data_IF_202547437188
#
_entry.id   IF_202547437188
#
_cell.length_a   1.000
_cell.length_b   1.000
_cell.length_c   1.000
_cell.angle_alpha   90.00
_cell.angle_beta   90.00
_cell.angle_gamma   90.00
#
_symmetry.space_group_name_H-M   'P 1'
#
loop_
_entity.id
_entity.type
_entity.pdbx_description
1 polymer ?
#
# COMPACT_ATOMS: atom_id res chain seq x y z
N UNK A 1 2.79 -22.68 8.39
CA UNK A 1 2.80 -22.49 6.96
C UNK A 1 4.22 -22.83 6.25
N UNK A 2 4.34 -23.81 5.26
CA UNK A 2 5.75 -23.93 4.42
C UNK A 2 5.46 -22.85 3.91
N UNK A 3 6.69 -22.16 3.99
CA UNK A 3 6.95 -20.83 2.89
C UNK A 3 8.41 -21.21 2.16
N UNK A 4 8.44 -21.79 0.95
CA UNK A 4 9.05 -22.21 -0.15
C UNK A 4 10.49 -23.03 1.16
N UNK A 5 10.04 -24.02 1.71
CA UNK A 5 10.96 -24.88 2.29
C UNK A 5 11.42 -24.28 4.25
N UNK A 6 10.71 -23.18 4.13
CA UNK A 6 11.10 -22.43 5.30
C UNK A 6 9.36 -22.77 6.59
N UNK A 7 9.52 -23.67 7.54
CA UNK A 7 8.54 -23.79 8.41
C UNK A 7 8.00 -22.17 9.36
N UNK A 8 7.37 -21.39 8.96
CA UNK A 8 6.88 -20.19 9.16
C UNK A 8 5.60 -20.18 9.88
N UNK A 9 5.35 -19.20 10.97
CA UNK A 9 4.03 -19.32 11.71
C UNK A 9 3.39 -18.08 10.65
N UNK A 10 1.81 -18.49 10.62
CA UNK A 10 1.13 -17.76 9.20
C UNK A 10 1.33 -16.15 9.77
N UNK A 11 1.63 -15.85 10.33
CA UNK A 11 2.33 -14.19 10.91
C UNK A 11 3.25 -13.55 9.93
N UNK A 12 4.12 -14.46 9.92
CA UNK A 12 5.83 -14.52 9.21
C UNK A 12 5.18 -14.88 8.03
N UNK A 13 4.69 -15.39 7.39
CA UNK A 13 4.45 -15.66 6.16
C UNK A 13 3.20 -14.71 5.46
N UNK A 14 2.05 -13.98 6.20
CA UNK A 14 1.91 -13.23 5.73
C UNK A 14 2.41 -11.81 5.42
N UNK A 15 3.84 -11.57 6.11
CA UNK A 15 4.71 -10.67 6.04
C UNK A 15 5.69 -10.81 4.95
N UNK A 16 6.03 -12.27 4.79
CA UNK A 16 6.97 -12.26 3.35
C UNK A 16 6.45 -11.95 2.23
N UNK A 17 4.87 -12.82 2.17
CA UNK A 17 3.87 -12.98 0.75
C UNK A 17 3.85 -11.00 0.52
N UNK A 18 3.54 -10.47 1.64
CA UNK A 18 3.24 -8.64 1.60
C UNK A 18 4.28 -8.31 0.97
N UNK A 19 5.89 -8.58 1.34
CA UNK A 19 6.96 -7.65 1.24
C UNK A 19 7.04 -8.00 -0.21
N UNK A 20 6.89 -9.30 -1.02
CA UNK A 20 7.12 -9.59 -2.00
C UNK A 20 6.01 -9.36 -3.38
N UNK A 21 4.77 -8.63 -2.81
CA UNK A 21 3.86 -8.04 -3.39
C UNK A 21 4.13 -6.64 -3.12
N UNK A 22 4.66 -5.75 -2.87
CA UNK A 22 5.19 -4.63 -2.63
C UNK A 22 6.55 -4.04 -3.66
N UNK A 23 7.77 -5.42 -3.04
CA UNK A 23 8.90 -4.83 -3.85
C UNK A 23 9.27 -5.74 -4.89
N UNK A 24 8.34 -7.03 -5.35
CA UNK A 24 8.26 -7.87 -6.30
C UNK A 24 8.87 -8.83 -6.39
N UNK A 25 8.72 -9.94 -6.82
CA UNK A 25 9.34 -11.19 -7.01
C UNK A 25 9.49 -11.97 -7.78
N UNK A 26 10.46 -13.01 -8.60
CA UNK A 26 10.90 -13.48 -9.31
C UNK A 26 10.20 -14.28 -9.58
N UNK A 27 8.53 -14.14 -9.01
CA UNK A 27 7.52 -15.73 -8.99
C UNK A 27 6.01 -14.95 -9.81
N UNK A 28 6.54 -13.63 -10.55
CA UNK A 28 5.73 -12.99 -10.92
C UNK A 28 5.07 -11.45 -10.21
N UNK A 29 5.31 -11.15 -9.22
CA UNK A 29 5.06 -10.00 -8.67
C UNK A 29 5.57 -9.45 -9.24
N UNK A 30 5.49 -8.08 -10.13
CA UNK A 30 6.45 -7.10 -10.37
C UNK A 30 6.48 -6.17 -10.04
N UNK A 31 6.07 -6.02 -8.44
CA UNK A 31 5.77 -4.92 -7.63
C UNK A 31 4.98 -3.83 -7.57
N UNK A 32 4.87 -2.60 -6.69
CA UNK A 32 4.40 -1.70 -6.42
C UNK A 32 4.57 0.13 -6.36
N UNK A 33 5.80 0.33 -7.44
CA UNK A 33 6.77 0.81 -7.47
C UNK A 33 6.35 2.55 -7.36
N UNK A 34 5.24 2.35 -8.09
CA UNK A 34 4.15 4.01 -7.67
C UNK A 34 2.95 4.12 -7.51
N UNK A 35 2.88 3.35 -6.58
CA UNK A 35 1.45 3.10 -6.06
C UNK A 35 1.56 3.51 -4.53
N UNK A 36 0.69 4.49 -3.61
CA UNK A 36 0.58 4.24 -2.19
C UNK A 36 0.14 3.88 -1.61
N UNK A 37 0.64 2.82 -0.73
CA UNK A 37 0.47 1.71 0.24
C UNK A 37 1.39 2.23 1.38
N UNK A 38 -0.28 2.10 2.27
CA UNK A 38 -0.41 2.22 3.84
C UNK A 38 -0.82 0.67 4.65
N UNK A 39 -0.18 0.68 5.75
CA UNK A 39 -0.45 -0.59 7.14
C UNK A 39 -1.37 0.13 8.09
N UNK A 40 -2.68 -0.65 7.92
CA UNK A 40 -3.76 -0.68 9.13
C UNK A 40 -3.19 -2.09 9.83
N UNK A 41 -2.68 -2.31 11.19
CA UNK A 41 -2.86 -3.10 11.96
C UNK A 41 -4.26 -3.30 12.99
N UNK A 42 -4.46 -4.76 13.03
CA UNK A 42 -5.80 -4.57 14.57
C UNK A 42 -5.99 -5.69 15.18
N UNK A 43 -6.14 -5.61 16.24
CA UNK A 43 -6.64 -6.65 17.12
C UNK A 43 -7.95 -6.21 17.88
N UNK A 44 -8.01 -5.78 18.90
CA UNK A 44 -9.28 -5.17 19.67
C UNK A 44 -9.67 -3.74 18.88
N UNK A 45 -8.46 -3.31 18.63
CA UNK A 45 -8.61 -1.96 18.23
C UNK A 45 -8.28 -1.92 17.23
N UNK A 46 -8.14 -0.57 16.02
CA UNK A 46 -7.40 -0.67 14.63
C UNK A 46 -6.73 0.72 14.37
N UNK A 47 -5.26 0.38 13.69
CA UNK A 47 -4.19 1.69 14.56
C UNK A 47 -3.45 1.31 12.96
N UNK A 48 -3.28 2.74 12.19
CA UNK A 48 -2.44 3.09 11.76
C UNK A 48 -1.00 3.45 11.49
N UNK A 49 -0.59 1.60 11.37
CA UNK A 49 1.16 1.37 11.66
C UNK A 49 1.85 2.32 10.97
N UNK A 50 1.48 2.22 9.54
CA UNK A 50 2.00 2.97 8.69
C UNK A 50 1.13 4.16 7.61
N UNK A 51 1.38 4.74 7.66
CA UNK A 51 0.47 6.03 7.30
C UNK A 51 0.48 5.60 5.22
N UNK A 52 -0.41 6.46 4.12
CA UNK A 52 -0.49 6.37 2.92
C UNK A 52 1.65 6.79 2.39
N UNK A 53 2.23 6.06 2.11
CA UNK A 53 3.62 6.24 1.58
C UNK A 53 3.99 5.70 0.02
N UNK A 54 4.63 6.34 -0.95
CA UNK A 54 5.27 5.91 -2.26
C UNK A 54 6.77 5.14 -0.96
N UNK A 55 7.41 6.04 -0.55
CA UNK A 55 8.49 5.20 0.35
C UNK A 55 7.80 3.93 0.79
N UNK A 56 8.53 2.84 0.03
CA UNK A 56 7.83 1.14 0.36
C UNK A 56 9.26 0.79 1.07
N UNK A 57 10.41 1.03 1.11
CA UNK A 57 11.07 0.85 2.12
C UNK A 57 10.83 0.99 3.68
N UNK A 58 10.22 2.63 3.69
CA UNK A 58 9.81 2.36 5.63
C UNK A 58 8.47 1.55 5.02
N UNK A 59 7.51 1.52 4.29
CA UNK A 59 6.38 0.41 4.93
C UNK A 59 6.76 -0.94 5.23
N UNK A 60 8.08 -1.19 4.72
CA UNK A 60 8.60 -2.47 5.06
C UNK A 60 9.01 -2.90 6.04
N UNK A 61 9.37 -1.40 6.72
CA UNK A 61 10.42 -1.78 8.49
C UNK A 61 9.86 -1.67 9.03
N UNK A 62 8.08 -0.98 8.63
CA UNK A 62 6.86 -0.67 9.82
C UNK A 62 6.30 -2.56 9.87
N UNK A 63 6.18 -3.07 8.57
CA UNK A 63 5.52 -4.24 8.22
C UNK A 63 6.70 -5.41 9.14
N UNK A 64 8.35 -5.37 9.07
CA UNK A 64 8.58 -6.04 9.49
C UNK A 64 9.05 -5.97 11.45
N UNK A 65 8.32 -4.44 11.63
CA UNK A 65 8.19 -4.58 13.06
C UNK A 65 6.96 -4.93 12.90
N UNK A 66 5.94 -5.15 12.70
CA UNK A 66 4.71 -5.38 13.37
C UNK A 66 4.65 -6.32 14.36
N UNK A 67 4.01 -6.47 15.32
CA UNK A 67 4.08 -8.23 16.37
C UNK A 67 2.54 -8.07 16.52
N UNK A 68 2.81 -9.97 16.79
CA UNK A 68 1.15 -10.17 17.48
C UNK A 68 1.03 -9.49 18.88
N UNK A 69 -0.34 -9.24 18.98
CA UNK A 69 -0.43 -8.59 20.17
C UNK A 69 -0.25 -9.87 21.28
N UNK A 70 0.08 -9.61 22.65
CA UNK A 70 0.47 -10.64 23.41
C UNK A 70 -0.66 -10.04 24.91
N UNK A 71 -1.19 -8.75 25.22
CA UNK A 71 -1.85 -8.88 26.74
C UNK A 71 -3.57 -9.19 25.96
N UNK A 72 -3.89 -9.64 26.94
CA UNK A 72 -5.28 -10.06 26.69
C UNK A 72 -6.46 -9.28 26.78
N UNK A 73 -6.42 -8.16 27.35
CA UNK A 73 -6.81 -6.79 27.39
C UNK A 73 -6.95 -6.02 26.00
N UNK A 74 -5.99 -6.75 24.87
CA UNK A 74 -6.04 -6.24 23.67
C UNK A 74 -6.14 -7.05 22.89
N UNK A 75 -6.39 -8.77 23.11
CA UNK A 75 -6.66 -9.48 22.31
C UNK A 75 -8.09 -9.44 21.53
N UNK A 76 -8.79 -9.52 20.90
CA UNK A 76 -9.49 -8.98 19.86
C UNK A 76 -9.39 -9.34 18.12
N UNK A 77 -10.78 -8.74 17.11
CA UNK A 77 -10.50 -8.83 15.68
C UNK A 77 -11.43 -7.74 15.43
N UNK A 78 -11.46 -6.47 14.99
CA UNK A 78 -12.24 -5.35 15.20
C UNK A 78 -11.71 -5.17 13.43
N UNK A 79 -12.68 -6.42 12.89
CA UNK A 79 -12.72 -5.83 11.20
C UNK A 79 -13.05 -4.50 10.96
N UNK A 80 -14.28 -4.25 11.71
CA UNK A 80 -15.07 -3.15 11.19
C UNK A 80 -14.49 -1.92 11.15
N UNK A 81 -13.75 -1.59 12.09
CA UNK A 81 -12.84 -0.66 12.66
C UNK A 81 -11.87 -0.69 11.52
N UNK A 82 -11.08 -1.57 11.36
CA UNK A 82 -9.73 -1.85 10.29
C UNK A 82 -10.55 -1.21 8.98
N UNK A 83 -11.73 -1.52 8.46
CA UNK A 83 -12.06 -1.50 6.81
C UNK A 83 -12.40 0.21 7.57
N UNK A 84 -13.15 0.70 8.21
CA UNK A 84 -13.50 2.22 8.59
C UNK A 84 -12.02 3.34 8.29
N UNK A 85 -11.06 2.55 9.23
CA UNK A 85 -9.97 3.44 9.91
C UNK A 85 -9.69 3.37 8.58
N UNK A 86 -8.76 2.22 7.31
CA UNK A 86 -8.34 2.09 6.00
C UNK A 86 -8.99 2.63 5.22
N UNK A 87 -10.10 2.86 5.14
CA UNK A 87 -11.27 3.80 4.02
C UNK A 87 -11.39 4.90 4.43
N UNK A 88 -11.26 5.74 5.44
CA UNK A 88 -11.07 7.24 5.58
C UNK A 88 -10.04 7.66 4.91
N UNK A 89 -8.58 6.66 5.37
CA UNK A 89 -7.02 7.13 5.54
C UNK A 89 -7.14 7.63 3.82
N UNK A 90 -7.85 6.59 3.07
CA UNK A 90 -7.61 6.54 1.53
C UNK A 90 -8.48 7.59 0.83
N UNK A 91 -10.15 7.85 1.40
CA UNK A 91 -10.26 9.23 1.41
C UNK A 91 -9.92 10.43 1.99
N UNK A 92 -9.03 10.49 2.72
CA UNK A 92 -8.38 11.59 3.06
C UNK A 92 -7.14 12.05 2.19
N UNK A 93 -6.31 11.13 1.76
CA UNK A 93 -5.40 10.75 0.57
C UNK A 93 -5.63 11.12 -0.57
N UNK A 94 -6.96 11.34 -1.63
CA UNK A 94 -7.96 11.50 -2.63
C UNK A 94 -7.85 12.95 -2.39
N UNK A 95 -8.79 13.44 -1.27
CA UNK A 95 -9.04 15.23 -1.11
C UNK A 95 -7.80 15.42 -0.97
N UNK A 96 -6.87 15.38 -0.45
CA UNK A 96 -5.29 16.26 -0.19
C UNK A 96 -4.64 16.46 -1.49
N UNK A 97 -4.50 15.22 -2.47
CA UNK A 97 -4.66 15.22 -3.79
C UNK A 97 -5.33 16.08 -4.68
N UNK A 98 -6.44 16.34 -4.18
CA UNK A 98 -7.73 17.16 -5.29
C UNK A 98 -7.58 18.69 -4.76
N UNK A 99 -7.00 18.66 -3.66
CA UNK A 99 -6.35 20.23 -2.83
C UNK A 99 -5.34 20.72 -3.43
N UNK A 100 -4.33 20.11 -3.29
CA UNK A 100 -2.71 20.28 -4.24
C UNK A 100 -2.86 20.72 -5.80
N UNK A 101 -3.91 19.80 -6.20
CA UNK A 101 -4.15 20.19 -7.77
C UNK A 101 -4.86 21.29 -7.54
N UNK A 102 -6.15 21.75 -7.22
CA UNK A 102 -6.57 23.01 -7.32
C UNK A 102 -5.53 23.95 -7.25
N UNK A 103 -4.71 24.26 -5.81
CA UNK A 103 -3.66 25.18 -5.33
C UNK A 103 -2.85 25.19 -6.88
N UNK A 104 -1.94 24.39 -7.69
CA UNK A 104 -1.53 24.84 -8.31
C UNK A 104 -2.10 25.14 -9.75
N UNK A 105 -3.43 24.80 -10.43
CA UNK A 105 -4.01 25.65 -11.23
C UNK A 105 -4.61 27.19 -10.69
N UNK A 106 -4.46 27.59 -9.80
CA UNK A 106 -4.81 28.75 -8.85
C UNK A 106 -3.74 29.60 -9.10
N UNK A 107 -2.00 28.86 -9.19
CA UNK A 107 -0.98 29.59 -8.71
C UNK A 107 -0.25 29.39 -10.15
N UNK A 108 -1.39 29.08 -11.62
CA UNK A 108 -1.32 29.48 -12.89
C UNK A 108 -0.03 28.20 -13.88
N UNK A 109 0.26 27.34 -12.66
CA UNK A 109 0.76 26.29 -13.33
C UNK A 109 0.47 25.26 -14.27
N UNK A 110 0.84 25.46 -15.49
CA UNK A 110 -0.01 24.44 -16.61
C UNK A 110 0.29 22.76 -16.02
N UNK A 111 -0.58 21.90 -15.70
CA UNK A 111 -0.22 21.10 -15.36
C UNK A 111 -0.54 19.83 -16.57
N UNK A 112 0.59 19.83 -17.86
CA UNK A 112 0.80 19.36 -18.84
C UNK A 112 0.29 17.99 -18.61
N UNK A 113 -0.24 17.35 -19.64
CA UNK A 113 -0.74 15.81 -19.61
C UNK A 113 0.06 14.86 -19.43
N UNK A 114 1.00 15.32 -19.37
CA UNK A 114 2.26 14.33 -18.87
C UNK A 114 2.26 14.30 -16.94
N UNK A 115 1.71 15.02 -16.07
CA UNK A 115 1.53 15.45 -14.98
C UNK A 115 0.31 14.80 -14.44
N UNK A 116 -0.90 15.06 -15.28
CA UNK A 116 -2.31 14.55 -14.64
C UNK A 116 -1.93 13.40 -14.22
N UNK A 117 -1.63 12.66 -14.16
CA UNK A 117 -1.35 11.01 -13.62
C UNK A 117 -0.57 11.24 -11.96
N UNK A 118 0.18 12.11 -11.22
CA UNK A 118 0.39 12.35 -10.02
C UNK A 118 -0.74 12.99 -9.25
N UNK A 119 -1.77 13.52 -10.00
CA UNK A 119 -3.17 13.68 -8.63
C UNK A 119 -4.02 13.36 -9.25
N UNK A 120 -4.03 12.35 -9.83
CA UNK A 120 -5.47 11.25 -10.30
C UNK A 120 -5.31 10.09 -9.90
N UNK A 121 -5.50 9.41 -8.59
CA UNK A 121 -6.39 8.25 -8.39
C UNK A 121 -7.10 7.64 -9.05
N UNK A 122 -6.36 6.29 -9.69
CA UNK A 122 -7.19 5.74 -10.45
C UNK A 122 -7.91 4.23 -10.00
N UNK A 123 -7.35 3.67 -8.96
CA UNK A 123 -8.36 2.93 -7.91
C UNK A 123 -7.85 2.73 -6.94
N UNK A 124 -8.53 2.47 -6.01
CA UNK A 124 -8.60 2.53 -4.08
C UNK A 124 -8.62 1.48 -3.59
N UNK A 125 -8.02 0.51 -2.97
CA UNK A 125 -8.53 -0.48 -2.36
C UNK A 125 -7.73 -0.86 -1.24
N UNK A 126 -8.40 -2.32 -0.56
CA UNK A 126 -8.09 -2.48 0.83
C UNK A 126 -7.92 -3.62 0.58
N UNK A 127 -7.14 -4.34 1.24
CA UNK A 127 -6.74 -5.72 1.31
C UNK A 127 -6.68 -6.07 2.70
N UNK A 128 -7.94 -7.04 3.33
CA UNK A 128 -8.51 -7.29 4.62
C UNK A 128 -7.47 -8.77 4.78
N UNK A 129 -6.83 -8.74 5.81
CA UNK A 129 -6.56 -10.27 5.83
C UNK A 129 -6.68 -10.37 7.34
N UNK A 130 -7.45 -11.87 7.71
CA UNK A 130 -7.58 -12.27 8.89
C UNK A 130 -7.57 -13.71 9.12
N UNK A 131 -7.39 -13.95 10.52
CA UNK A 131 -7.55 -15.60 10.58
C UNK A 131 -8.61 -15.65 11.98
N UNK A 132 -9.53 -14.62 11.92
CA UNK A 132 -10.61 -14.33 13.35
C UNK A 132 -11.99 -13.72 12.78
N UNK A 133 -12.84 -14.17 13.83
CA UNK A 133 -13.60 -13.59 13.45
C UNK A 133 -13.78 -12.69 14.26
N UNK A 134 -14.69 -11.29 13.84
CA UNK A 134 -15.21 -10.15 14.31
C UNK A 134 -15.51 -10.28 16.06
N UNK A 135 -15.12 -9.98 16.56
CA UNK A 135 -15.17 -10.10 18.02
C UNK A 135 -15.21 -8.57 18.84
N UNK A 136 -14.88 -7.89 18.19
CA UNK A 136 -14.43 -6.27 18.77
C UNK A 136 -14.78 -5.10 17.88
N UNK A 137 -14.01 -4.19 18.32
CA UNK A 137 -14.58 -3.15 17.76
C UNK A 137 -15.87 -2.37 18.05
N UNK A 138 -16.46 -0.84 17.14
CA UNK A 138 -17.19 -0.14 17.19
C UNK A 138 -17.73 -0.30 15.93
N UNK A 139 -17.29 -0.33 15.15
CA UNK A 139 -18.38 -0.21 13.80
C UNK A 139 -18.58 -1.63 13.17
N UNK A 140 -19.43 -1.80 12.90
CA UNK A 140 -20.21 -2.93 12.15
C UNK A 140 -19.51 -3.43 10.79
N UNK A 141 -18.81 -4.31 10.52
CA UNK A 141 -18.09 -4.28 9.52
C UNK A 141 -19.12 -4.29 7.98
N UNK A 142 -20.09 -4.55 7.87
CA UNK A 142 -20.65 -4.69 6.67
C UNK A 142 -20.94 -3.10 6.26
N UNK A 143 -21.39 -2.47 7.55
CA UNK A 143 -21.70 -0.59 7.27
C UNK A 143 -20.18 -0.27 6.67
N UNK A 144 -19.49 -0.54 7.60
CA UNK A 144 -17.85 -0.08 7.31
C UNK A 144 -17.33 -0.88 5.99
N UNK A 145 -17.88 -1.52 5.19
CA UNK A 145 -17.73 -1.97 3.30
C UNK A 145 -19.07 -1.11 2.93
N UNK A 146 -20.08 -1.17 3.06
CA UNK A 146 -21.05 -0.21 2.24
C UNK A 146 -20.59 1.30 2.54
N UNK A 147 -19.51 2.01 3.45
CA UNK A 147 -19.05 3.30 3.59
C UNK A 147 -18.11 3.17 2.58
N UNK A 148 -17.10 2.34 2.82
CA UNK A 148 -15.79 1.62 1.54
C UNK A 148 -16.49 2.14 0.02
N UNK A 149 -17.90 1.67 -0.26
CA UNK A 149 -18.23 1.47 -1.28
C UNK A 149 -18.54 2.85 -1.80
N UNK A 150 -19.43 3.45 -1.20
CA UNK A 150 -19.42 4.80 -1.23
C UNK A 150 -18.35 5.79 -2.00
N UNK A 151 -17.53 5.49 -1.15
CA UNK A 151 -15.85 6.37 -1.85
C UNK A 151 -15.28 5.64 -2.78
N UNK A 152 -15.60 4.41 -3.42
CA UNK A 152 -15.46 3.84 -4.59
C UNK A 152 -14.18 3.03 -4.12
N UNK A 153 -14.02 2.60 -2.82
CA UNK A 153 -13.03 1.07 -2.70
C UNK A 153 -13.32 -0.10 -3.00
N UNK A 154 -12.35 -0.90 -3.19
CA UNK A 154 -12.78 -2.06 -3.50
C UNK A 154 -11.83 -2.47 -2.28
N UNK A 155 -12.97 -3.78 -1.45
CA UNK A 155 -12.11 -4.33 -0.76
C UNK A 155 -12.12 -6.06 -0.41
N UNK A 156 -10.76 -6.51 -1.08
CA UNK A 156 -10.32 -7.66 -0.69
C UNK A 156 -10.05 -8.11 0.46
N UNK A 157 -10.88 -9.02 0.46
CA UNK A 157 -10.95 -9.79 1.78
C UNK A 157 -10.24 -11.54 1.54
N UNK A 158 -9.65 -11.84 2.29
CA UNK A 158 -8.72 -13.48 2.33
C UNK A 158 -8.71 -13.46 4.09
N UNK A 159 -9.40 -14.91 3.98
CA UNK A 159 -9.36 -15.36 4.96
C UNK A 159 -8.32 -16.59 5.30
N UNK A 160 -7.31 -16.14 6.24
CA UNK A 160 -5.99 -17.22 6.68
C UNK A 160 -6.23 -18.08 7.67
N UNK A 161 -6.03 -19.03 7.12
CA UNK A 161 -6.17 -20.61 8.00
C UNK A 161 -7.09 -22.00 7.70
N UNK A 162 -7.13 -23.23 8.36
CA UNK A 162 -7.59 -24.02 8.01
C UNK A 162 -9.37 -23.83 8.58
N UNK A 163 -10.52 -24.37 7.65
CA UNK A 163 -11.55 -24.27 8.38
C UNK A 163 -11.86 -24.83 9.88
N UNK A 164 -11.16 -25.71 10.11
CA UNK A 164 -11.12 -26.20 11.27
C UNK A 164 -9.68 -26.16 12.23
N UNK A 165 -9.64 -25.16 13.18
CA UNK A 165 -9.08 -24.65 13.99
C UNK A 165 -9.17 -25.53 15.44
N UNK A 166 -7.85 -26.42 15.63
CA UNK A 166 -7.93 -27.42 16.64
C UNK A 166 -6.69 -26.79 18.19
N UNK A 167 -7.27 -27.13 19.12
CA UNK A 167 -6.33 -26.39 20.08
C UNK A 167 -5.91 -28.15 20.52
N UNK A 168 -4.98 -28.04 20.72
CA UNK A 168 -3.92 -29.59 21.26
C UNK A 168 -3.84 -29.13 23.04
N UNK A 169 -5.06 -29.84 23.67
CA UNK A 169 -5.26 -30.06 25.02
C UNK A 169 -4.36 -31.22 25.85
N UNK A 170 -3.36 -31.11 26.13
CA UNK A 170 -2.66 -31.64 26.84
C UNK A 170 -3.63 -32.24 28.35
N UNK A 171 -3.68 -33.43 28.69
CA UNK A 171 -4.43 -33.80 29.81
C UNK A 171 -3.11 -35.26 30.53
N UNK A 172 -3.82 -35.46 31.54
CA UNK A 172 -2.82 -36.43 32.04
C UNK A 172 -2.79 -37.64 31.05
N UNK A 173 -4.07 -37.87 30.75
CA UNK A 173 -4.53 -39.01 30.05
C UNK A 173 -4.20 -39.13 28.59
N UNK A 174 -3.66 -38.14 27.80
CA UNK A 174 -3.19 -38.10 26.66
C UNK A 174 -3.25 -36.59 25.89
N UNK A 175 -2.89 -36.82 24.71
CA UNK A 175 -2.85 -35.16 23.93
C UNK A 175 -4.21 -34.91 22.84
N UNK A 176 -5.01 -34.62 23.13
CA UNK A 176 -6.41 -34.27 22.49
C UNK A 176 -6.50 -32.84 21.44
N UNK A 177 -7.14 -33.19 20.02
CA UNK A 177 -7.23 -32.43 19.77
C UNK A 177 -8.16 -32.02 19.60
N UNK A 178 -9.00 -30.62 20.11
CA UNK A 178 -10.35 -30.17 19.85
C UNK A 178 -10.58 -29.02 19.19
N UNK A 179 -11.41 -29.23 18.54
CA UNK A 179 -11.78 -27.77 17.78
C UNK A 179 -12.19 -26.76 18.56
N UNK A 180 -11.36 -26.11 18.06
CA UNK A 180 -11.47 -24.56 18.58
C UNK A 180 -12.98 -23.98 17.90
N UNK A 181 -13.56 -23.44 18.73
CA UNK A 181 -14.85 -22.99 18.10
C UNK A 181 -14.45 -21.26 17.14
N UNK A 182 -13.53 -20.85 17.44
CA UNK A 182 -13.34 -19.49 16.52
C UNK A 182 -12.63 -20.17 15.10
N UNK A 183 -13.57 -20.64 14.44
CA UNK A 183 -13.54 -20.65 12.89
C UNK A 183 -13.83 -19.00 12.10
N UNK A 184 -13.03 -18.92 11.51
CA UNK A 184 -12.85 -17.97 9.95
C UNK A 184 -14.25 -17.73 10.17
N UNK A 185 -15.62 -16.36 10.04
CA UNK A 185 -16.43 -15.52 9.40
C UNK A 185 -16.11 -16.02 7.79
N UNK A 186 -16.20 -16.81 7.09
CA UNK A 186 -16.26 -16.80 5.53
C UNK A 186 -17.86 -16.24 4.94
N UNK A 187 -19.04 -16.13 5.51
CA UNK A 187 -19.97 -15.56 5.03
C UNK A 187 -19.77 -14.10 5.15
N UNK A 188 -19.24 -13.26 6.13
CA UNK A 188 -19.09 -11.95 6.52
C UNK A 188 -18.07 -11.65 5.34
N UNK A 189 -16.90 -11.92 5.68
CA UNK A 189 -15.42 -12.03 4.23
C UNK A 189 -16.08 -12.14 3.22
N UNK A 190 -16.86 -13.12 2.25
CA UNK A 190 -17.26 -12.90 1.37
C UNK A 190 -18.31 -11.51 1.51
N UNK A 191 -19.02 -11.69 1.88
CA UNK A 191 -20.09 -10.08 1.88
C UNK A 191 -19.64 -8.98 2.06
N UNK A 192 -18.28 -8.75 2.62
CA UNK A 192 -17.35 -7.44 2.62
C UNK A 192 -17.17 -7.23 1.35
N UNK A 193 -16.49 -8.35 0.65
CA UNK A 193 -16.31 -8.08 -0.60
C UNK A 193 -16.78 -8.15 -1.89
N UNK A 194 -17.90 -8.67 -2.20
CA UNK A 194 -19.41 -8.43 -2.93
C UNK A 194 -19.91 -7.18 -2.48
N UNK A 195 -20.07 -6.59 -1.59
CA UNK A 195 -20.61 -5.17 -1.26
C UNK A 195 -19.72 -3.87 -2.59
N UNK A 196 -18.48 -4.35 -1.83
CA UNK A 196 -17.64 -3.08 -2.49
C UNK A 196 -16.73 -3.57 -4.06
N UNK A 197 -17.48 -4.97 -4.61
CA UNK A 197 -16.70 -5.07 -6.11
C UNK A 197 -15.70 -5.60 -5.58
N UNK A 198 -15.23 -6.27 -4.75
CA UNK A 198 -13.98 -6.99 -4.67
C UNK A 198 -14.23 -9.02 -4.81
N UNK A 199 -13.34 -9.33 -4.23
CA UNK A 199 -13.51 -10.83 -3.92
C UNK A 199 -13.49 -11.01 -2.57
N UNK A 200 -13.62 -12.56 -2.30
CA UNK A 200 -13.28 -13.46 -0.96
C UNK A 200 -12.35 -14.32 -1.34
N UNK A 201 -10.83 -14.60 -0.56
CA UNK A 201 -10.44 -15.42 -0.86
C UNK A 201 -9.65 -16.73 0.25
N UNK A 202 -9.63 -17.56 0.59
CA UNK A 202 -8.96 -18.49 1.62
C UNK A 202 -7.71 -19.08 1.10
N UNK A 203 -6.86 -18.49 1.97
CA UNK A 203 -5.69 -19.16 2.07
C UNK A 203 -5.30 -20.22 3.42
N UNK A 204 -5.09 -21.35 2.86
CA UNK A 204 -4.61 -22.33 3.93
C UNK A 204 -3.29 -22.80 4.49
N UNK A 205 -2.61 -22.40 2.72
CA UNK A 205 -0.88 -22.53 2.65
C UNK A 205 -0.71 -20.82 2.53
N UNK A 206 0.97 -20.85 2.44
CA UNK A 206 1.78 -19.64 1.66
C UNK A 206 1.87 -19.66 -0.01
N UNK A 207 1.65 -20.91 -0.07
CA UNK A 207 1.22 -20.95 -1.83
C UNK A 207 -0.04 -20.23 -2.86
N UNK A 208 -0.97 -20.87 -1.76
CA UNK A 208 -2.55 -19.73 -1.98
C UNK A 208 -2.38 -18.69 -1.87
N UNK A 209 -1.90 -18.23 -0.91
CA UNK A 209 -2.00 -16.99 -0.31
C UNK A 209 -1.12 -15.78 -1.19
N UNK A 210 -0.29 -16.62 -1.41
CA UNK A 210 0.65 -15.32 -3.19
C UNK A 210 0.11 -15.58 -4.28
N UNK A 211 -0.76 -16.83 -4.73
CA UNK A 211 -1.84 -16.88 -6.08
C UNK A 211 -3.15 -15.83 -5.46
N UNK A 212 -3.48 -15.84 -4.73
CA UNK A 212 -4.74 -14.52 -3.83
C UNK A 212 -4.17 -13.60 -3.92
N UNK A 213 -3.03 -13.24 -3.71
CA UNK A 213 -2.22 -11.93 -3.93
C UNK A 213 -2.00 -11.60 -5.39
N UNK A 214 -1.28 -12.51 -5.80
CA UNK A 214 -1.32 -12.39 -7.73
C UNK A 214 -2.49 -11.95 -8.29
N UNK A 215 -3.75 -12.43 -8.31
CA UNK A 215 -4.60 -12.38 -8.92
C UNK A 215 -5.27 -10.69 -8.74
N UNK A 216 -5.06 -10.37 -7.41
CA UNK A 216 -5.15 -9.16 -6.59
C UNK A 216 -4.26 -7.93 -7.83
N UNK A 217 -2.85 -8.42 -7.90
CA UNK A 217 -2.05 -7.90 -8.61
C UNK A 217 -2.11 -7.26 -9.91
N UNK A 218 -2.96 -8.47 -11.06
CA UNK A 218 -3.89 -8.63 -12.24
C UNK A 218 -4.79 -8.04 -12.24
N UNK A 219 -6.02 -7.93 -11.34
CA UNK A 219 -6.90 -7.25 -11.76
C UNK A 219 -6.59 -5.42 -11.58
N UNK A 220 -6.02 -5.33 -10.66
CA UNK A 220 -5.48 -3.90 -10.29
C UNK A 220 -4.52 -3.28 -11.10
N UNK A 221 -3.94 -3.68 -11.96
CA UNK A 221 -2.94 -3.18 -12.72
C UNK A 221 -3.67 -2.39 -13.78
N UNK A 222 -3.79 -1.45 -13.16
CA UNK A 222 -4.01 -0.58 -14.59
C UNK A 222 -2.56 -0.30 -15.51
N UNK A 223 -2.57 -0.38 -16.83
CA UNK A 223 -1.49 -0.23 -17.45
C UNK A 223 -0.94 1.29 -17.37
N UNK A 224 -0.20 1.74 -15.89
CA UNK A 224 -0.04 3.16 -16.21
C UNK A 224 1.23 2.95 -16.85
N UNK A 225 1.04 4.09 -18.21
CA UNK A 225 2.19 4.41 -19.24
C UNK A 225 3.03 5.21 -18.47
N UNK A 226 4.21 4.76 -17.26
CA UNK A 226 5.16 5.04 -17.43
C UNK A 226 6.21 6.62 -18.20
N UNK A 227 5.15 7.37 -16.79
CA UNK A 227 5.39 8.75 -17.75
C UNK A 227 7.08 8.70 -17.45
N UNK A 228 8.02 8.51 -17.75
CA UNK A 228 9.51 8.78 -17.49
C UNK A 228 10.17 10.22 -17.16
N UNK A 229 10.33 10.66 -15.98
CA UNK A 229 10.42 11.88 -15.71
C UNK A 229 11.90 11.81 -15.99
N UNK A 230 12.18 12.42 -17.64
CA UNK A 230 13.34 12.91 -18.17
C UNK A 230 14.22 14.01 -17.27
N UNK A 231 14.74 14.19 -16.10
CA UNK A 231 15.14 15.12 -15.33
C UNK A 231 15.98 15.67 -16.33
N UNK A 232 15.80 16.56 -17.12
CA UNK A 232 17.00 17.80 -17.80
C UNK A 232 17.71 17.99 -17.12
N UNK A 233 18.97 17.57 -16.65
CA UNK A 233 20.03 18.30 -16.00
C UNK A 233 20.24 19.83 -17.27
N UNK A 234 19.97 20.82 -16.75
CA UNK A 234 20.15 21.84 -17.48
C UNK A 234 21.75 22.30 -17.43
N UNK A 235 22.41 21.94 -19.19
CA UNK A 235 23.54 21.94 -18.75
C UNK A 235 24.05 23.24 -19.40
N UNK A 236 23.09 24.46 -19.33
CA UNK A 236 23.49 25.54 -20.17
C UNK A 236 24.63 26.51 -19.31
N UNK A 237 25.09 26.09 -17.91
CA UNK A 237 26.03 26.73 -16.77
C UNK A 237 27.22 26.57 -17.47
N UNK A 238 28.24 25.73 -17.92
CA UNK A 238 29.42 25.89 -18.58
C UNK A 238 29.53 27.03 -19.66
N UNK A 239 28.51 27.03 -20.53
CA UNK A 239 28.22 27.88 -22.31
C UNK A 239 28.14 28.92 -21.89
N UNK A 240 27.44 29.59 -20.43
CA UNK A 240 27.26 30.50 -20.36
C UNK A 240 27.89 31.71 -19.23
N UNK A 241 29.00 30.90 -18.98
CA UNK A 241 30.12 31.27 -18.33
C UNK A 241 31.35 31.58 -19.49
N UNK A 242 31.34 30.84 -20.58
CA UNK A 242 32.03 31.15 -21.29
C UNK A 242 31.77 32.34 -22.99
N UNK A 243 30.40 32.65 -22.71
CA UNK A 243 30.05 33.72 -23.52
C UNK A 243 30.75 34.59 -22.59
N UNK A 244 30.28 35.03 -21.01
CA UNK A 244 30.28 35.89 -20.46
C UNK A 244 31.98 36.06 -20.67
N UNK A 245 32.82 35.03 -20.46
CA UNK A 245 34.32 34.85 -20.71
C UNK A 245 34.79 36.30 -22.14
N UNK A 246 34.31 35.47 -23.06
CA UNK A 246 34.44 36.32 -24.38
C UNK A 246 33.96 37.64 -24.69
N UNK A 247 32.56 38.01 -24.03
CA UNK A 247 32.40 39.16 -24.26
C UNK A 247 33.06 40.35 -23.01
N UNK A 248 33.72 39.61 -21.88
CA UNK A 248 35.05 40.39 -21.35
C UNK A 248 36.12 40.64 -21.74
N UNK A 249 36.60 39.63 -22.70
CA UNK A 249 37.76 40.01 -23.48
C UNK A 249 37.63 40.65 -24.35
N UNK A 250 36.15 40.98 -25.45
CA UNK A 250 35.79 41.55 -26.76
C UNK A 250 35.74 43.33 -25.71
N UNK A 251 35.18 43.08 -24.74
CA UNK A 251 35.19 44.53 -24.47
C UNK A 251 36.46 45.23 -23.73
N UNK A 252 37.77 44.55 -23.47
CA UNK A 252 39.20 44.63 -22.70
C UNK A 252 39.64 44.96 -24.38
N UNK A 253 39.38 44.44 -25.34
CA UNK A 253 40.33 44.65 -26.31
C UNK A 253 39.82 45.44 -26.92
N UNK A 254 38.47 45.97 -27.10
CA UNK A 254 38.10 47.12 -27.59
C UNK A 254 38.67 48.61 -26.61
N UNK A 255 38.87 48.10 -25.33
CA UNK A 255 39.21 49.38 -24.58
C UNK A 255 40.87 49.60 -24.25
N UNK A 256 41.45 48.35 -24.83
CA UNK A 256 43.16 48.85 -25.00
C UNK A 256 43.69 48.50 -26.56
N UNK A 257 43.17 47.86 -27.26
CA UNK A 257 43.86 47.70 -28.61
C UNK A 257 43.21 48.37 -29.83
N UNK A 258 41.86 47.93 -29.41
CA UNK A 258 41.06 48.86 -30.85
C UNK A 258 41.04 50.13 -30.44
N UNK A 259 40.88 50.78 -29.61
CA UNK A 259 41.24 52.29 -28.93
C UNK A 259 41.53 53.06 -29.99
N UNK A 260 40.40 53.39 -31.27
CA UNK A 260 40.78 55.18 -31.98
C UNK A 260 41.11 56.10 -31.02
N UNK A 261 42.13 56.52 -30.94
CA UNK A 261 42.68 57.92 -30.21
C UNK A 261 42.18 58.78 -31.35
N UNK A 262 41.15 60.07 -31.27
CA UNK A 262 40.91 61.17 -32.21
C UNK A 262 41.58 62.10 -32.42
#
# INVERSE_FOLDING_TARGET
MDYYGENLNRFEVVKKVFSDFIGGDKKGLTGRTSDLVGLVTFARYADTTCPLVLSHNVLLEFLKKTEIVRLRSEDGTAIGDAIALAAARLKTAEEDMQQRKAKLLQAGEEISDGNEGGFTIKSKIIILLTDGMNNAGQYDPLQAAELAKKWGIKIYSIGIGSAQAYTTIQTPLGTYKMPTGQSLDENLLRRIAEITGGFYGRADDAKTLHEIVKKIDEMEKTKVKSIQYTQYAELFGPWTKAALVILVLEMLASCTIFRKIP
#
